data_IF_902861738917
#
_entry.id   IF_902861738917
#
_cell.length_a   1.000
_cell.length_b   1.000
_cell.length_c   1.000
_cell.angle_alpha   90.00
_cell.angle_beta   90.00
_cell.angle_gamma   90.00
#
_symmetry.space_group_name_H-M   'P 1'
#
loop_
_entity.id
_entity.type
_entity.pdbx_description
1 polymer ?
#
# COMPACT_ATOMS: atom_id res chain seq x y z
N UNK A 1 19.19 17.01 1.91
CA UNK A 1 17.51 16.50 1.71
C UNK A 1 17.36 15.78 0.37
N UNK A 2 16.73 15.06 0.46
CA UNK A 2 16.19 14.42 -0.85
C UNK A 2 15.61 15.06 -2.14
N UNK A 3 15.92 15.24 -2.97
CA UNK A 3 15.42 16.23 -3.97
C UNK A 3 13.84 15.38 -4.39
N UNK A 4 12.83 16.55 -4.39
CA UNK A 4 11.60 16.86 -4.23
C UNK A 4 11.23 16.53 -5.83
N UNK A 5 10.65 15.89 -6.43
CA UNK A 5 9.74 15.87 -7.65
C UNK A 5 8.70 16.74 -8.03
N UNK A 6 8.01 17.58 -8.02
CA UNK A 6 6.87 18.28 -8.66
C UNK A 6 6.05 18.17 -9.99
N UNK A 7 4.91 18.35 -10.41
CA UNK A 7 4.37 18.86 -11.05
C UNK A 7 5.42 19.02 -12.68
N UNK A 8 6.50 19.75 -12.42
CA UNK A 8 7.13 20.71 -13.17
C UNK A 8 8.41 20.00 -13.71
N UNK A 9 8.23 18.74 -12.93
CA UNK A 9 9.60 17.90 -13.61
C UNK A 9 8.49 16.50 -14.13
N UNK A 10 7.78 16.40 -14.44
CA UNK A 10 7.10 15.45 -15.03
C UNK A 10 6.48 15.49 -16.23
N UNK A 11 6.71 15.19 -17.47
CA UNK A 11 5.87 14.85 -18.77
C UNK A 11 4.48 13.51 -18.99
N UNK A 12 3.90 13.98 -19.12
CA UNK A 12 2.36 12.87 -19.63
C UNK A 12 2.98 12.69 -21.35
N UNK A 13 3.49 13.42 -21.34
CA UNK A 13 3.89 13.28 -23.07
C UNK A 13 4.69 11.94 -23.35
N UNK A 14 5.26 11.73 -22.43
CA UNK A 14 6.07 10.13 -22.08
C UNK A 14 5.01 9.00 -22.83
N UNK A 15 3.48 9.06 -22.94
CA UNK A 15 2.53 8.28 -22.82
C UNK A 15 1.87 8.15 -24.17
N UNK A 16 1.97 9.29 -24.79
CA UNK A 16 1.64 9.53 -26.30
C UNK A 16 2.01 8.44 -27.07
N UNK A 17 1.00 7.76 -27.75
CA UNK A 17 0.58 6.85 -28.39
C UNK A 17 1.12 5.63 -27.64
N UNK A 18 1.50 5.37 -26.62
CA UNK A 18 1.68 4.31 -26.16
C UNK A 18 0.48 3.58 -25.20
N UNK A 19 0.51 2.07 -24.90
CA UNK A 19 -0.40 1.76 -24.33
C UNK A 19 0.02 1.27 -22.85
N UNK A 20 -0.90 1.15 -21.83
CA UNK A 20 -0.18 1.29 -20.41
C UNK A 20 -1.48 -0.22 -19.95
N UNK A 21 -0.65 -1.23 -19.45
CA UNK A 21 -1.63 -2.39 -18.63
C UNK A 21 -1.69 -2.05 -17.37
N UNK A 22 -2.42 -2.33 -16.48
CA UNK A 22 -2.32 -2.73 -15.40
C UNK A 22 -3.00 -4.00 -14.99
N UNK A 23 -2.05 -4.82 -15.01
CA UNK A 23 -2.43 -6.62 -14.20
C UNK A 23 -2.40 -6.80 -12.59
N UNK A 24 -4.30 -6.79 -13.07
CA UNK A 24 -4.90 -6.59 -11.43
C UNK A 24 -5.36 -5.57 -11.54
N UNK A 25 -6.75 -5.98 -10.59
CA UNK A 25 -7.78 -4.12 -10.66
C UNK A 25 -7.96 -4.46 -8.89
N UNK A 26 -6.90 -3.99 -8.11
CA UNK A 26 -6.88 -4.65 -6.47
C UNK A 26 -7.05 -3.13 -6.54
N UNK A 27 -6.52 -2.81 -4.94
CA UNK A 27 -6.70 -1.53 -4.33
C UNK A 27 -5.52 -0.64 -4.90
N UNK A 28 -4.60 -0.59 -5.37
CA UNK A 28 -3.26 -0.32 -6.45
C UNK A 28 -3.60 0.48 -7.86
N UNK A 29 -4.19 -1.66 -8.25
CA UNK A 29 -4.41 -1.37 -9.79
C UNK A 29 -5.25 -0.47 -10.13
N UNK A 30 -6.63 -0.41 -9.25
CA UNK A 30 -7.63 0.46 -9.91
C UNK A 30 -7.41 1.76 -9.42
N UNK A 31 -6.86 2.18 -8.30
CA UNK A 31 -6.53 3.46 -8.82
C UNK A 31 -5.66 4.54 -9.42
N UNK A 32 -4.43 3.53 -9.58
CA UNK A 32 -3.41 3.49 -10.84
C UNK A 32 -4.24 4.03 -12.21
N UNK A 33 -5.12 2.54 -12.78
CA UNK A 33 -5.82 2.45 -13.93
C UNK A 33 -6.50 3.96 -14.11
N UNK A 34 -7.55 4.08 -12.73
CA UNK A 34 -8.39 5.24 -13.54
C UNK A 34 -7.63 6.89 -13.22
N UNK A 35 -6.72 7.08 -12.16
CA UNK A 35 -6.09 8.35 -12.27
C UNK A 35 -5.47 8.52 -13.83
N UNK A 36 -4.69 7.30 -14.22
CA UNK A 36 -3.83 7.45 -15.53
C UNK A 36 -5.19 7.73 -16.29
N UNK A 37 -5.97 6.65 -16.67
CA UNK A 37 -6.98 6.98 -17.56
C UNK A 37 -7.95 8.97 -17.58
N UNK A 38 -8.01 9.31 -16.55
CA UNK A 38 -8.58 10.45 -16.55
C UNK A 38 -7.45 11.12 -16.79
N UNK A 39 -5.61 11.20 -16.40
CA UNK A 39 -5.04 12.02 -16.88
C UNK A 39 -4.51 11.81 -18.53
N UNK A 40 -5.30 11.05 -19.41
CA UNK A 40 -5.58 11.28 -20.54
C UNK A 40 -4.64 9.88 -21.23
N UNK A 41 -4.38 8.86 -20.46
CA UNK A 41 -3.38 7.98 -20.58
C UNK A 41 -4.17 6.50 -21.26
N UNK A 42 -3.84 6.06 -22.74
CA UNK A 42 -4.18 4.70 -22.84
C UNK A 42 -4.27 3.60 -21.75
N UNK A 43 -5.48 3.47 -21.10
CA UNK A 43 -4.92 1.96 -20.14
C UNK A 43 -5.92 0.54 -20.56
N UNK A 44 -5.14 -0.49 -20.52
CA UNK A 44 -6.26 -1.54 -20.36
C UNK A 44 -5.56 -2.12 -19.40
N UNK A 45 -6.37 -3.52 -18.32
CA UNK A 45 -6.64 -3.83 -17.79
C UNK A 45 -6.37 -5.71 -18.10
N UNK A 46 -5.17 -5.97 -17.68
CA UNK A 46 -4.81 -7.68 -17.84
C UNK A 46 -5.39 -8.08 -16.48
N UNK A 47 -6.25 -9.42 -16.55
CA UNK A 47 -6.91 -10.12 -15.40
C UNK A 47 -6.85 -11.59 -16.20
N UNK A 48 -6.74 -12.71 -15.29
CA UNK A 48 -6.63 -13.83 -15.69
C UNK A 48 -8.42 -13.99 -16.04
N UNK A 49 -8.82 -15.09 -16.25
CA UNK A 49 -10.05 -15.85 -16.71
C UNK A 49 -10.56 -16.09 -15.46
N UNK A 50 -11.93 -15.75 -15.02
CA UNK A 50 -12.99 -15.86 -14.01
C UNK A 50 -12.18 -14.83 -13.03
N UNK A 51 -11.69 -13.83 -13.13
CA UNK A 51 -11.44 -13.01 -12.44
C UNK A 51 -12.55 -12.36 -12.12
N UNK A 52 -13.15 -12.10 -10.86
CA UNK A 52 -14.30 -11.13 -10.00
C UNK A 52 -14.26 -9.74 -10.37
N UNK A 53 -13.10 -9.29 -10.64
CA UNK A 53 -12.57 -8.01 -10.99
C UNK A 53 -12.86 -7.25 -12.56
N UNK A 54 -13.12 -8.40 -13.28
CA UNK A 54 -13.54 -8.17 -14.73
C UNK A 54 -14.88 -7.40 -15.17
N UNK A 55 -16.06 -7.87 -14.13
CA UNK A 55 -17.17 -6.91 -14.35
C UNK A 55 -16.61 -5.39 -13.66
N UNK A 56 -16.30 -5.00 -12.71
CA UNK A 56 -16.42 -3.90 -11.86
C UNK A 56 -15.14 -3.23 -13.11
N UNK A 57 -14.22 -3.43 -13.66
CA UNK A 57 -13.12 -2.71 -14.47
C UNK A 57 -13.58 -2.94 -15.96
N UNK A 58 -14.75 -3.28 -16.63
CA UNK A 58 -15.56 -3.13 -17.50
C UNK A 58 -16.55 -1.96 -17.26
N UNK A 59 -17.29 -2.13 -15.77
CA UNK A 59 -17.94 -1.10 -15.26
C UNK A 59 -17.89 0.30 -15.62
N UNK A 60 -15.99 0.32 -15.56
CA UNK A 60 -15.64 1.46 -15.27
C UNK A 60 -15.01 1.96 -16.82
N UNK A 61 -15.23 1.17 -17.31
CA UNK A 61 -15.23 2.07 -18.90
C UNK A 61 -13.59 1.37 -19.58
N UNK A 62 -12.84 0.37 -19.30
CA UNK A 62 -11.80 -0.25 -19.23
C UNK A 62 -12.07 -1.55 -20.29
N UNK A 63 -11.07 -1.55 -21.39
CA UNK A 63 -10.50 -2.37 -21.93
C UNK A 63 -10.01 -3.99 -21.19
N UNK A 64 -11.11 -4.67 -21.01
CA UNK A 64 -10.04 -5.75 -20.45
C UNK A 64 -10.12 -6.98 -21.29
N UNK A 65 -8.75 -7.38 -21.06
CA UNK A 65 -8.06 -8.97 -21.78
C UNK A 65 -7.61 -9.88 -21.36
N UNK A 66 -7.22 -10.98 -21.50
CA UNK A 66 -5.80 -11.50 -20.67
C UNK A 66 -5.17 -11.51 -20.35
N UNK A 67 -4.06 -11.54 -19.35
CA UNK A 67 -3.04 -10.88 -18.95
C UNK A 67 -1.60 -10.99 -19.72
N UNK A 68 -1.70 -11.97 -20.43
CA UNK A 68 -0.79 -12.54 -21.40
C UNK A 68 -0.99 -11.44 -22.63
N UNK A 69 -2.30 -10.94 -23.09
CA UNK A 69 -2.58 -10.07 -24.21
C UNK A 69 -2.36 -8.45 -24.03
N UNK A 70 -2.96 -8.40 -22.45
CA UNK A 70 -2.29 -7.03 -22.19
C UNK A 70 -0.80 -6.77 -21.86
N UNK A 71 0.32 -7.84 -21.59
CA UNK A 71 1.50 -8.00 -21.33
C UNK A 71 2.39 -7.40 -23.19
N UNK A 72 1.33 -8.33 -24.45
CA UNK A 72 1.78 -8.28 -25.43
C UNK A 72 1.68 -6.61 -25.47
N UNK A 73 0.64 -6.30 -25.57
CA UNK A 73 0.56 -4.58 -26.23
C UNK A 73 0.45 -3.54 -25.87
N UNK A 74 1.23 -4.05 -24.28
CA UNK A 74 1.74 -2.66 -23.49
C UNK A 74 3.05 -2.67 -23.94
N UNK A 75 3.45 -1.02 -23.71
CA UNK A 75 4.44 -0.38 -23.67
C UNK A 75 5.28 -0.51 -22.17
N UNK A 76 3.99 -0.32 -21.12
CA UNK A 76 4.59 -0.20 -19.57
C UNK A 76 3.51 -1.10 -18.96
N UNK A 77 4.35 -1.93 -18.30
CA UNK A 77 2.96 -2.77 -17.82
C UNK A 77 3.23 -2.92 -15.99
N UNK A 78 1.93 -2.21 -15.30
CA UNK A 78 2.03 -2.03 -14.00
C UNK A 78 1.47 -4.02 -13.53
N UNK A 79 2.66 -4.28 -12.87
CA UNK A 79 2.10 -5.79 -12.17
C UNK A 79 1.74 -5.14 -10.93
N UNK A 80 0.37 -5.47 -10.70
CA UNK A 80 -0.69 -4.94 -9.73
C UNK A 80 -1.35 -6.15 -8.99
N UNK A 81 -0.57 -6.76 -8.45
CA UNK A 81 -0.96 -7.99 -7.94
C UNK A 81 -0.14 -8.53 -6.69
N UNK A 82 -0.94 -9.58 -5.88
CA UNK A 82 -0.19 -9.60 -4.84
C UNK A 82 1.39 -10.11 -4.54
N UNK A 83 2.40 -9.80 -3.64
CA UNK A 83 3.57 -10.30 -3.96
C UNK A 83 3.91 -11.53 -4.07
N UNK A 84 2.99 -12.28 -3.83
CA UNK A 84 2.94 -14.08 -3.14
C UNK A 84 2.38 -14.69 -4.84
N UNK A 85 1.79 -13.69 -5.62
CA UNK A 85 1.02 -14.29 -6.73
C UNK A 85 1.70 -13.67 -8.04
N UNK A 86 2.63 -12.91 -7.45
CA UNK A 86 3.45 -12.34 -9.01
C UNK A 86 4.39 -13.08 -9.51
N UNK A 87 5.33 -13.65 -8.86
CA UNK A 87 6.07 -14.72 -9.56
C UNK A 87 5.63 -16.10 -10.49
N UNK A 88 4.33 -16.34 -10.09
CA UNK A 88 3.67 -17.47 -11.00
C UNK A 88 2.91 -16.67 -11.87
N UNK A 89 2.63 -15.34 -12.22
CA UNK A 89 1.71 -14.92 -13.63
C UNK A 89 2.99 -14.29 -13.89
N UNK A 90 4.33 -13.82 -13.32
CA UNK A 90 5.61 -13.39 -14.23
C UNK A 90 5.81 -15.07 -15.07
N UNK A 91 6.09 -15.74 -14.61
CA UNK A 91 6.64 -16.92 -15.30
C UNK A 91 5.64 -17.17 -16.72
N UNK A 92 4.13 -17.33 -16.12
CA UNK A 92 3.43 -17.82 -17.27
C UNK A 92 2.88 -16.57 -18.26
N UNK A 93 2.27 -15.78 -17.82
CA UNK A 93 1.79 -15.22 -18.39
C UNK A 93 3.04 -13.59 -19.36
N UNK A 94 3.86 -13.00 -18.00
CA UNK A 94 4.55 -12.17 -18.11
C UNK A 94 5.68 -12.08 -18.84
N UNK A 95 6.71 -12.93 -18.71
CA UNK A 95 7.93 -13.20 -19.13
C UNK A 95 8.37 -13.92 -20.32
N UNK A 96 6.93 -14.50 -21.18
CA UNK A 96 7.14 -15.32 -22.69
C UNK A 96 6.62 -14.14 -23.27
N UNK A 97 5.70 -13.10 -22.39
CA UNK A 97 4.77 -11.74 -24.05
C UNK A 97 6.70 -10.41 -23.52
N UNK A 98 7.26 -10.44 -22.92
CA UNK A 98 7.96 -9.23 -22.61
C UNK A 98 8.98 -9.34 -23.28
N UNK A 99 8.92 -8.55 -23.90
CA UNK A 99 9.84 -7.90 -25.32
C UNK A 99 10.75 -6.68 -25.00
N UNK A 100 12.10 -6.77 -25.47
CA UNK A 100 12.97 -5.40 -25.67
C UNK A 100 12.37 -4.37 -25.33
N UNK A 101 12.57 -3.75 -24.53
CA UNK A 101 11.95 -1.77 -24.63
C UNK A 101 10.93 -1.70 -24.00
N UNK A 102 10.33 -3.22 -23.68
CA UNK A 102 9.18 -2.58 -22.19
C UNK A 102 9.51 -2.26 -21.09
N UNK A 103 8.69 -1.83 -19.93
CA UNK A 103 8.77 -1.48 -18.80
C UNK A 103 8.19 -2.16 -18.08
N UNK A 104 8.53 -3.04 -17.04
CA UNK A 104 7.78 -3.32 -15.89
C UNK A 104 8.33 -2.52 -14.76
N UNK A 105 6.56 -2.21 -14.37
CA UNK A 105 6.42 -1.27 -12.83
C UNK A 105 5.96 -2.11 -11.53
N UNK A 106 6.25 -1.58 -11.07
CA UNK A 106 5.81 -2.35 -9.36
C UNK A 106 5.74 -0.82 -8.32
N UNK A 107 4.54 -1.11 -7.55
CA UNK A 107 4.10 -0.11 -6.77
C UNK A 107 4.67 -0.67 -5.05
N UNK A 108 5.61 -1.85 -5.19
CA UNK A 108 6.39 -2.41 -4.12
C UNK A 108 6.96 -3.22 -4.19
N UNK A 109 8.80 -2.95 -4.02
CA UNK A 109 10.22 -3.82 -4.59
C UNK A 109 9.89 -5.09 -4.10
N UNK A 110 9.17 -5.96 -3.47
CA UNK A 110 9.29 -7.00 -2.77
C UNK A 110 9.59 -7.61 -3.97
N UNK A 111 8.90 -8.12 -5.14
CA UNK A 111 9.45 -9.14 -5.81
C UNK A 111 10.67 -9.16 -6.66
N UNK A 112 11.21 -7.71 -6.60
CA UNK A 112 12.61 -7.47 -7.07
C UNK A 112 13.74 -7.38 -6.43
N UNK A 113 13.38 -7.16 -4.97
CA UNK A 113 14.70 -6.91 -4.20
C UNK A 113 14.72 -8.57 -3.46
N UNK A 114 14.08 -8.74 -3.33
CA UNK A 114 14.55 -10.31 -2.59
C UNK A 114 14.65 -11.03 -3.76
N UNK A 115 14.60 -10.84 -5.43
CA UNK A 115 14.45 -11.96 -6.31
C UNK A 115 13.77 -12.94 -6.79
N UNK A 116 12.46 -12.37 -6.43
CA UNK A 116 11.07 -13.48 -7.00
C UNK A 116 11.17 -13.71 -8.27
N UNK A 117 10.97 -12.41 -8.65
CA UNK A 117 11.36 -12.11 -9.96
C UNK A 117 12.50 -11.45 -10.63
N UNK A 118 13.00 -12.11 -11.92
CA UNK A 118 14.58 -12.02 -12.34
C UNK A 118 13.83 -11.40 -13.65
N UNK A 119 13.84 -9.60 -13.88
CA UNK A 119 13.50 -9.48 -15.10
C UNK A 119 14.76 -9.48 -16.75
N UNK A 120 14.75 -10.05 -17.49
CA UNK A 120 15.68 -9.49 -18.83
C UNK A 120 16.51 -7.97 -19.01
N UNK A 121 17.95 -8.38 -18.99
CA UNK A 121 18.30 -6.58 -19.13
C UNK A 121 17.87 -5.91 -20.27
N UNK A 122 16.89 -6.17 -20.97
CA UNK A 122 16.52 -5.56 -22.05
C UNK A 122 15.70 -4.74 -22.31
N UNK A 123 14.70 -4.62 -20.64
CA UNK A 123 13.91 -3.71 -20.29
C UNK A 123 13.95 -2.91 -19.42
N UNK A 124 13.13 -1.98 -19.00
CA UNK A 124 13.51 -1.30 -18.10
C UNK A 124 12.44 -1.63 -16.80
N UNK A 125 13.09 -1.75 -15.62
CA UNK A 125 12.50 -1.92 -14.38
C UNK A 125 12.44 -0.86 -13.44
N UNK A 126 11.06 -0.65 -13.32
CA UNK A 126 10.66 0.79 -12.27
C UNK A 126 9.69 0.49 -11.15
N UNK A 127 9.70 1.63 -10.30
CA UNK A 127 8.79 1.27 -8.80
C UNK A 127 8.41 2.79 -9.05
N UNK A 128 6.93 3.00 -8.72
CA UNK A 128 6.15 3.81 -8.45
C UNK A 128 5.36 3.70 -7.54
N UNK A 129 5.50 4.20 -6.04
CA UNK A 129 4.66 3.72 -4.62
C UNK A 129 4.38 4.68 -4.08
N UNK A 130 2.97 5.36 -4.17
CA UNK A 130 2.39 5.85 -3.17
C UNK A 130 2.16 5.47 -2.42
N UNK A 131 2.56 6.28 -0.77
CA UNK A 131 2.32 6.73 0.33
C UNK A 131 0.92 6.57 1.00
N UNK A 132 0.30 5.48 0.35
CA UNK A 132 -0.90 5.55 1.10
C UNK A 132 -1.99 4.18 0.07
N UNK A 133 -3.23 3.81 0.91
CA UNK A 133 -3.97 2.62 0.29
C UNK A 133 -4.12 3.03 -1.20
N UNK A 134 -4.63 2.15 -1.67
CA UNK A 134 -5.09 2.77 -3.46
C UNK A 134 -6.49 3.08 -3.29
N UNK A 135 -7.38 3.27 -2.23
CA UNK A 135 -8.59 4.19 -2.23
C UNK A 135 -8.57 5.88 -1.82
N UNK A 136 -7.54 5.87 -0.89
CA UNK A 136 -6.91 7.02 -0.75
C UNK A 136 -6.23 7.69 -2.06
N UNK A 137 -5.24 6.94 -2.62
CA UNK A 137 -5.35 7.93 -3.71
C UNK A 137 -5.91 8.03 -4.85
N UNK A 138 -7.09 7.41 -5.06
CA UNK A 138 -7.81 7.50 -5.95
C UNK A 138 -8.65 8.73 -5.17
N UNK A 139 -9.12 9.00 -4.17
CA UNK A 139 -9.59 9.43 -3.50
C UNK A 139 -9.01 11.29 -3.08
N UNK A 140 -7.54 11.26 -3.20
CA UNK A 140 -6.84 12.04 -2.95
C UNK A 140 -6.79 12.80 -4.74
N UNK A 141 -6.73 11.85 -5.31
CA UNK A 141 -7.00 12.59 -6.97
C UNK A 141 -7.86 13.19 -7.41
N UNK A 142 -9.19 12.50 -7.30
CA UNK A 142 -10.34 13.03 -7.39
C UNK A 142 -11.07 14.68 -6.51
N UNK A 143 -9.88 14.60 -5.68
CA UNK A 143 -10.51 15.84 -5.05
C UNK A 143 -9.02 16.81 -5.22
N UNK A 144 -8.38 16.76 -6.48
CA UNK A 144 -7.53 17.44 -7.12
C UNK A 144 -6.20 17.64 -6.03
N UNK A 145 -5.84 16.79 -5.13
CA UNK A 145 -4.87 16.38 -4.45
C UNK A 145 -3.60 15.31 -5.03
N UNK A 146 -3.33 15.35 -3.76
CA UNK A 146 -2.29 13.88 -4.31
C UNK A 146 -1.73 12.96 -2.88
N UNK A 147 -0.91 11.49 -3.12
CA UNK A 147 -0.03 11.27 -1.96
C UNK A 147 0.76 11.32 -2.11
N UNK A 148 2.00 11.55 -1.59
CA UNK A 148 3.30 11.47 -1.65
C UNK A 148 3.73 10.43 -2.50
N UNK A 149 4.40 10.39 -3.65
CA UNK A 149 4.85 9.10 -4.06
C UNK A 149 6.14 8.37 -3.80
N UNK A 150 6.98 7.78 -3.99
CA UNK A 150 8.30 7.24 -4.27
C UNK A 150 8.57 6.72 -5.55
N UNK A 151 9.41 6.98 -6.19
CA UNK A 151 10.08 6.38 -7.42
C UNK A 151 11.24 5.85 -7.29
N UNK A 152 11.31 4.44 -7.74
CA UNK A 152 13.51 4.07 -7.95
C UNK A 152 13.12 3.59 -9.30
N UNK A 153 14.43 3.53 -9.57
CA UNK A 153 14.96 2.79 -11.21
C UNK A 153 15.63 1.10 -10.57
N UNK A 154 15.31 0.29 -11.15
CA UNK A 154 16.17 -0.96 -11.13
C UNK A 154 16.98 -1.15 -12.51
N UNK A 155 16.19 -0.77 -13.24
CA UNK A 155 16.85 -1.13 -14.83
C UNK A 155 16.33 0.03 -15.40
N UNK A 156 17.11 0.21 -16.22
CA UNK A 156 17.29 1.72 -17.33
C UNK A 156 17.96 1.61 -18.67
N UNK A 157 17.05 0.28 -19.47
CA UNK A 157 17.80 -0.28 -20.96
C UNK A 157 17.45 0.71 -21.74
N UNK A 158 16.49 1.55 -21.81
CA UNK A 158 16.09 2.09 -22.54
C UNK A 158 17.17 3.86 -22.75
N UNK A 159 17.17 4.16 -21.38
CA UNK A 159 17.82 5.39 -20.85
C UNK A 159 16.50 6.39 -20.60
N UNK A 160 15.23 5.91 -20.39
CA UNK A 160 14.50 6.56 -20.32
C UNK A 160 13.68 6.21 -18.76
N UNK A 161 14.13 5.45 -18.01
CA UNK A 161 13.08 4.75 -17.41
C UNK A 161 12.83 5.88 -16.56
N UNK A 162 13.66 6.93 -16.00
CA UNK A 162 13.39 7.70 -15.04
C UNK A 162 12.20 8.56 -15.49
N UNK A 163 12.01 8.93 -16.80
CA UNK A 163 11.27 9.88 -17.17
C UNK A 163 9.59 9.29 -17.36
N UNK A 164 9.89 7.59 -17.07
CA UNK A 164 8.35 7.01 -17.38
C UNK A 164 8.23 6.73 -15.99
N UNK A 165 8.78 6.73 -14.95
CA UNK A 165 8.60 6.62 -13.52
C UNK A 165 7.78 7.64 -13.16
N UNK A 166 8.33 9.35 -13.32
CA UNK A 166 7.65 10.63 -13.26
C UNK A 166 6.67 11.05 -14.07
N UNK A 167 6.30 10.41 -14.94
CA UNK A 167 4.95 10.69 -15.94
C UNK A 167 3.80 9.71 -15.11
N UNK A 168 4.38 8.47 -14.69
CA UNK A 168 3.43 7.28 -14.24
C UNK A 168 2.81 8.29 -12.64
N UNK A 169 3.97 8.46 -11.98
CA UNK A 169 3.56 9.24 -11.04
C UNK A 169 2.76 10.52 -10.75
N UNK A 170 3.26 11.39 -12.66
CA UNK A 170 2.07 12.85 -12.25
C UNK A 170 0.40 12.17 -12.73
N UNK A 171 0.58 10.94 -13.99
CA UNK A 171 -0.52 10.29 -13.91
C UNK A 171 -1.48 9.77 -12.92
N UNK A 172 -1.16 9.05 -11.70
CA UNK A 172 -1.23 8.85 -10.59
C UNK A 172 -1.85 10.05 -9.51
N UNK A 173 -0.96 11.12 -9.79
CA UNK A 173 -1.53 12.54 -9.35
C UNK A 173 -0.29 12.80 -8.11
N UNK A 174 0.85 11.48 -7.80
CA UNK A 174 1.61 11.95 -6.64
C UNK A 174 2.49 13.36 -6.92
N UNK A 175 3.06 13.78 -8.18
CA UNK A 175 3.83 14.67 -8.03
C UNK A 175 2.96 15.99 -7.33
N UNK A 176 1.57 16.29 -7.10
CA UNK A 176 0.89 17.15 -6.91
C UNK A 176 1.29 17.68 -5.31
N UNK A 177 1.44 16.12 -4.01
CA UNK A 177 2.63 16.06 -3.36
C UNK A 177 3.65 16.28 -3.00
N UNK A 178 4.39 15.76 -4.57
CA UNK A 178 5.74 15.31 -4.11
C UNK A 178 6.29 14.21 -4.56
N UNK A 179 7.11 13.95 -4.90
CA UNK A 179 7.72 12.72 -5.21
C UNK A 179 9.18 12.33 -5.29
N UNK A 180 9.53 11.47 -4.21
CA UNK A 180 11.11 11.31 -3.68
C UNK A 180 11.74 9.96 -4.44
N UNK A 181 12.94 10.63 -4.82
CA UNK A 181 13.54 9.22 -5.37
C UNK A 181 14.28 8.57 -4.53
N UNK A 182 14.12 6.81 -4.73
CA UNK A 182 14.86 6.29 -3.47
C UNK A 182 15.69 4.72 -4.37
N UNK A 183 15.60 3.70 -3.82
CA UNK A 183 15.85 2.67 -4.34
C UNK A 183 14.75 1.07 -4.06
N UNK A 184 14.95 0.51 -5.06
CA UNK A 184 14.38 -0.83 -4.46
C UNK A 184 14.25 -1.43 -3.45
N UNK A 185 15.48 -1.45 -3.17
CA UNK A 185 15.80 -2.28 -1.49
C UNK A 185 14.84 -0.79 -0.32
N UNK A 186 15.65 0.28 -0.17
CA UNK A 186 15.08 1.20 0.87
C UNK A 186 13.44 1.19 0.45
N UNK A 187 13.10 1.39 -0.57
CA UNK A 187 11.51 1.62 -0.47
C UNK A 187 11.25 -0.27 0.17
N UNK A 188 11.35 -1.16 -0.19
CA UNK A 188 10.78 -2.66 -0.05
C UNK A 188 11.29 -2.88 1.78
N UNK A 189 12.16 -2.33 2.22
CA UNK A 189 12.78 -2.41 3.94
C UNK A 189 11.74 -1.53 4.53
N UNK A 190 11.92 -0.35 4.14
CA UNK A 190 11.15 1.03 5.38
C UNK A 190 9.74 0.59 5.19
N UNK A 191 8.91 0.29 3.79
CA UNK A 191 7.77 -0.09 4.29
C UNK A 191 7.17 -1.31 4.56
N UNK A 192 8.05 -2.74 4.52
CA UNK A 192 7.86 -3.60 5.08
C UNK A 192 7.94 -3.44 6.70
N UNK A 193 8.85 -2.59 7.35
CA UNK A 193 9.43 -2.20 8.23
C UNK A 193 8.03 -1.10 9.33
N UNK A 194 7.33 -0.21 8.28
CA UNK A 194 6.84 0.46 9.15
C UNK A 194 5.29 0.20 9.30
N UNK A 195 5.30 -1.06 7.76
CA UNK A 195 3.69 -1.62 8.36
C UNK A 195 3.93 -3.04 9.42
N UNK A 196 4.52 -3.52 9.86
CA UNK A 196 4.63 -4.26 10.63
C UNK A 196 4.85 -3.68 11.85
N UNK A 197 5.84 -3.27 12.33
CA UNK A 197 6.12 -2.48 13.97
C UNK A 197 5.46 -0.61 13.85
N UNK A 198 4.65 -0.23 12.92
CA UNK A 198 3.94 0.94 13.41
C UNK A 198 2.71 0.73 12.87
N UNK A 199 2.70 0.93 11.38
CA UNK A 199 1.29 1.71 10.97
C UNK A 199 0.43 0.51 10.89
N UNK A 200 0.58 -1.26 10.55
CA UNK A 200 -0.68 -2.01 11.23
C UNK A 200 -0.30 -2.60 12.64
N UNK A 201 0.73 -3.44 12.65
CA UNK A 201 0.72 -4.56 13.35
C UNK A 201 1.18 -3.53 14.85
N UNK A 202 2.13 -2.63 14.86
CA UNK A 202 2.32 -2.29 16.17
C UNK A 202 0.69 -1.51 16.26
N UNK A 203 0.48 -0.62 16.15
CA UNK A 203 -0.64 0.44 16.05
C UNK A 203 -2.03 -0.86 16.28
N UNK A 204 -2.50 -1.94 15.62
CA UNK A 204 -3.18 -2.93 16.35
C UNK A 204 -2.83 -3.25 17.47
N UNK A 205 -1.49 -3.47 17.56
CA UNK A 205 -0.90 -4.73 18.94
C UNK A 205 -1.15 -3.44 20.15
N UNK A 206 -0.46 -2.23 19.36
CA UNK A 206 -1.48 -1.13 21.11
C UNK A 206 -2.56 -1.12 21.60
N UNK A 207 -3.76 -1.12 20.33
CA UNK A 207 -5.26 -0.43 20.77
C UNK A 207 -5.34 -2.40 21.65
N UNK A 208 -5.36 -3.01 20.78
CA UNK A 208 -6.04 -4.30 21.63
C UNK A 208 -5.38 -4.50 22.74
N UNK A 209 -4.18 -4.46 23.09
CA UNK A 209 -3.52 -3.73 24.69
C UNK A 209 -4.04 -3.12 25.59
N UNK A 210 -4.70 -2.06 24.90
CA UNK A 210 -5.24 -0.95 26.04
C UNK A 210 -6.35 -1.51 26.05
N UNK A 211 -7.55 -1.58 25.34
CA UNK A 211 -8.85 -2.10 25.25
C UNK A 211 -9.02 -3.36 26.21
N UNK A 212 -7.85 -4.45 26.29
CA UNK A 212 -7.95 -5.71 26.91
C UNK A 212 -7.30 -5.12 28.75
N UNK A 213 -6.72 -4.25 28.45
CA UNK A 213 -6.35 -3.72 29.94
C UNK A 213 -7.39 -2.96 30.82
N UNK A 214 -8.38 -2.03 29.95
CA UNK A 214 -9.49 -1.36 30.91
C UNK A 214 -10.84 -2.18 30.49
N UNK A 215 -10.73 -3.36 29.79
CA UNK A 215 -11.72 -4.02 30.27
C UNK A 215 -11.49 -5.38 31.38
N UNK A 216 -10.45 -5.47 31.55
CA UNK A 216 -9.97 -6.41 32.74
C UNK A 216 -9.94 -5.90 33.62
N UNK A 217 -9.80 -4.06 33.72
CA UNK A 217 -10.01 -3.38 35.50
C UNK A 217 -11.32 -3.44 35.82
N UNK A 218 -12.16 -3.89 34.76
CA UNK A 218 -13.97 -3.52 34.42
C UNK A 218 -14.98 -2.50 34.52
N UNK A 219 -13.96 -1.53 33.49
CA UNK A 219 -14.32 -0.59 32.70
C UNK A 219 -15.29 -1.19 31.33
N UNK A 220 -16.47 -0.53 31.13
CA UNK A 220 -17.17 -1.13 29.75
C UNK A 220 -16.60 -1.00 28.81
N UNK A 221 -17.08 -2.31 27.50
CA UNK A 221 -16.14 -2.57 26.29
C UNK A 221 -16.39 -1.14 25.54
N UNK A 222 -17.59 -0.90 25.54
CA UNK A 222 -17.61 0.41 25.09
C UNK A 222 -17.01 1.72 25.23
N UNK A 223 -16.46 2.11 26.13
CA UNK A 223 -15.58 3.19 26.92
C UNK A 223 -14.00 2.53 26.37
N UNK A 224 -14.00 1.35 26.86
CA UNK A 224 -12.46 1.05 26.01
C UNK A 224 -11.89 1.02 24.54
N UNK A 225 -13.78 1.09 23.80
CA UNK A 225 -13.28 1.02 22.71
C UNK A 225 -13.38 2.57 21.83
N UNK A 226 -13.90 3.37 22.03
CA UNK A 226 -13.80 5.05 21.99
C UNK A 226 -12.43 5.26 22.61
N UNK A 227 -11.72 4.81 23.54
CA UNK A 227 -11.04 5.79 24.15
C UNK A 227 -9.64 5.33 23.56
N UNK A 228 -9.41 3.54 23.16
CA UNK A 228 -8.22 3.17 22.55
C UNK A 228 -8.20 3.03 21.13
N UNK A 229 -9.49 3.31 20.21
CA UNK A 229 -9.97 3.02 19.18
C UNK A 229 -10.48 4.45 18.17
N UNK A 230 -11.32 4.62 18.65
CA UNK A 230 -11.79 5.92 18.15
C UNK A 230 -11.70 6.75 17.72
N UNK A 231 -11.00 7.40 19.13
CA UNK A 231 -10.43 8.62 19.25
C UNK A 231 -8.93 8.68 18.31
N UNK A 232 -8.25 7.33 18.69
CA UNK A 232 -6.61 7.46 17.93
C UNK A 232 -6.83 8.01 16.41
N UNK A 233 -7.70 8.04 15.78
CA UNK A 233 -8.10 8.83 14.19
C UNK A 233 -7.76 9.98 14.39
N UNK A 234 -8.43 10.65 15.43
CA UNK A 234 -8.88 12.08 15.48
C UNK A 234 -7.18 12.25 16.13
N UNK A 235 -6.45 11.87 17.10
CA UNK A 235 -4.84 12.08 17.41
C UNK A 235 -4.09 11.97 15.81
N UNK A 236 -4.17 10.82 15.56
CA UNK A 236 -3.48 10.61 14.24
C UNK A 236 -3.71 11.95 13.12
N UNK A 237 -4.75 12.28 13.06
CA UNK A 237 -5.20 13.12 12.20
C UNK A 237 -4.49 14.66 12.07
N UNK A 238 -4.19 15.04 13.82
CA UNK A 238 -3.55 16.09 14.32
C UNK A 238 -1.90 15.83 14.50
N UNK A 239 -1.21 14.64 14.15
CA UNK A 239 -0.23 14.52 14.02
C UNK A 239 0.41 14.26 12.44
N UNK A 240 -0.75 14.13 11.70
CA UNK A 240 -0.31 14.34 9.96
C UNK A 240 -0.58 15.56 9.63
N UNK A 241 -1.36 16.49 10.12
CA UNK A 241 -1.14 17.71 10.34
C UNK A 241 0.01 19.11 10.45
N UNK A 242 -0.08 18.69 11.42
CA UNK A 242 1.19 19.78 12.15
C UNK A 242 2.42 18.76 13.27
N UNK A 243 2.56 17.52 12.82
CA UNK A 243 3.46 16.97 13.53
C UNK A 243 2.84 16.31 14.92
N UNK A 244 3.96 15.60 15.77
CA UNK A 244 3.83 15.32 17.17
C UNK A 244 3.87 16.57 17.75
N UNK A 245 4.57 17.14 17.85
CA UNK A 245 4.68 18.70 18.32
C UNK A 245 3.12 19.35 17.98
N UNK A 246 2.51 19.40 16.84
CA UNK A 246 1.55 19.84 16.26
C UNK A 246 0.25 19.46 17.28
N UNK A 247 0.41 18.28 17.34
CA UNK A 247 -0.54 17.25 18.16
C UNK A 247 -0.68 17.58 19.50
N UNK A 248 0.43 17.59 20.19
CA UNK A 248 1.02 18.02 22.08
C UNK A 248 0.41 19.53 22.22
N UNK A 249 0.38 20.33 20.86
CA UNK A 249 -0.02 22.04 21.15
C UNK A 249 -1.54 21.70 20.98
N UNK A 250 -2.38 21.07 20.21
CA UNK A 250 -3.71 21.13 20.34
C UNK A 250 -4.31 19.92 21.66
N UNK A 251 -3.53 19.30 22.25
CA UNK A 251 -4.84 18.50 23.42
C UNK A 251 -4.17 19.14 25.00
N UNK A 252 -4.92 18.94 25.61
CA UNK A 252 -4.95 19.22 27.11
C UNK A 252 -3.46 19.21 27.61
N UNK A 253 -3.34 19.78 28.62
CA UNK A 253 -1.81 19.73 29.91
C UNK A 253 -1.96 18.38 30.50
N UNK A 254 -2.98 18.08 30.61
CA UNK A 254 -3.29 16.78 31.52
C UNK A 254 -2.71 15.46 30.42
N UNK A 255 -3.23 15.33 29.21
CA UNK A 255 -2.90 14.52 28.36
C UNK A 255 -1.39 14.80 27.81
N UNK A 256 -0.82 16.06 28.03
CA UNK A 256 0.28 16.13 27.43
C UNK A 256 1.51 15.53 28.35
N UNK A 257 1.33 15.54 30.10
CA UNK A 257 1.83 15.23 30.67
C UNK A 257 1.66 14.02 30.93
N UNK A 258 0.72 12.92 30.50
CA UNK A 258 0.45 11.68 30.22
C UNK A 258 1.62 10.83 29.14
N UNK A 259 1.26 11.97 27.92
CA UNK A 259 2.08 11.71 26.64
C UNK A 259 3.49 11.31 27.30
N UNK A 260 3.78 12.31 27.78
CA UNK A 260 5.50 12.70 27.80
C UNK A 260 6.40 11.86 28.55
N UNK A 261 5.31 11.48 29.96
CA UNK A 261 5.50 10.88 31.11
C UNK A 261 5.24 9.40 31.11
N UNK A 262 4.16 8.96 30.66
CA UNK A 262 4.17 7.31 30.49
C UNK A 262 4.29 6.72 29.02
N UNK A 263 3.64 7.75 28.09
CA UNK A 263 4.55 7.18 26.80
C UNK A 263 5.58 6.20 26.60
N UNK A 264 7.11 7.21 26.59
CA UNK A 264 8.19 6.44 27.09
C UNK A 264 8.28 5.18 27.46
N UNK A 265 7.33 4.93 28.59
CA UNK A 265 7.17 3.60 29.46
C UNK A 265 6.56 2.71 28.64
N UNK A 266 5.63 2.97 28.12
CA UNK A 266 4.59 2.02 27.01
C UNK A 266 5.55 1.53 25.91
N UNK A 267 6.08 2.35 25.26
CA UNK A 267 7.02 2.05 24.42
C UNK A 267 8.62 2.22 24.42
N UNK A 268 9.11 1.56 25.31
CA UNK A 268 11.00 1.61 26.01
C UNK A 268 11.63 0.74 25.16
N UNK A 269 12.97 0.92 25.62
CA UNK A 269 13.90 0.55 24.64
C UNK A 269 13.75 -1.15 24.66
N UNK A 270 12.95 -1.99 24.71
CA UNK A 270 12.42 -3.50 24.56
C UNK A 270 11.67 -3.34 23.85
N UNK A 271 10.80 -2.32 23.39
CA UNK A 271 10.25 -2.20 21.96
C UNK A 271 11.08 -2.21 20.85
N UNK A 272 12.19 -0.98 21.34
CA UNK A 272 12.98 -0.26 20.30
C UNK A 272 13.90 -1.42 19.59
N UNK A 273 14.20 -2.64 20.94
CA UNK A 273 15.23 -3.60 20.50
C UNK A 273 14.00 -4.90 19.28
N UNK A 274 13.01 -5.41 19.89
CA UNK A 274 12.04 -6.09 18.78
C UNK A 274 12.05 -5.27 17.66
N UNK A 275 11.84 -3.93 17.26
CA UNK A 275 11.86 -3.60 16.30
C UNK A 275 12.83 -3.39 15.34
N UNK A 276 14.24 -3.53 16.07
CA UNK A 276 15.10 -3.66 15.42
C UNK A 276 15.87 -5.42 14.87
N UNK A 277 15.21 -5.73 15.73
CA UNK A 277 14.72 -7.27 15.31
C UNK A 277 14.27 -7.34 14.13
N UNK A 278 13.13 -6.93 13.95
CA UNK A 278 11.81 -7.50 13.08
C UNK A 278 12.92 -6.25 11.75
N UNK A 279 13.35 -5.38 11.74
CA UNK A 279 14.08 -4.83 10.65
C UNK A 279 15.43 -5.67 10.35
N UNK A 280 15.77 -6.45 10.98
CA UNK A 280 17.12 -7.53 10.88
C UNK A 280 16.43 -8.44 10.03
N UNK A 281 15.30 -9.34 10.41
CA UNK A 281 14.45 -10.33 9.54
C UNK A 281 14.25 -10.14 8.21
N UNK A 282 13.70 -8.72 8.22
CA UNK A 282 12.97 -8.01 6.56
C UNK A 282 14.47 -7.97 5.77
N UNK A 283 15.89 -7.33 6.61
CA UNK A 283 16.75 -7.44 5.67
C UNK A 283 17.57 -8.32 5.18
N UNK A 284 17.18 -9.56 6.38
CA UNK A 284 17.99 -11.01 5.59
C UNK A 284 17.34 -11.54 4.64
N UNK A 285 16.00 -11.26 4.91
CA UNK A 285 15.08 -12.12 3.65
C UNK A 285 14.69 -13.01 4.53
N UNK A 286 14.65 -13.21 5.41
CA UNK A 286 14.18 -13.98 6.67
C UNK A 286 12.25 -14.12 6.28
N UNK A 287 11.93 -12.98 6.65
CA UNK A 287 10.61 -12.45 6.65
C UNK A 287 10.01 -13.12 5.68
N UNK A 288 10.58 -12.29 3.98
CA UNK A 288 9.96 -12.74 2.92
C UNK A 288 9.79 -14.45 2.24
N UNK A 289 11.28 -15.36 2.79
CA UNK A 289 11.09 -16.43 2.78
C UNK A 289 10.07 -16.89 3.79
N UNK A 290 9.90 -16.32 5.15
CA UNK A 290 8.61 -17.09 5.58
C UNK A 290 7.45 -16.76 4.95
N UNK A 291 7.00 -15.78 4.24
CA UNK A 291 5.79 -14.92 3.34
C UNK A 291 5.55 -16.13 2.46
N UNK A 292 6.76 -16.33 1.59
CA UNK A 292 5.88 -16.84 0.60
C UNK A 292 6.29 -18.49 1.10
N UNK A 293 6.78 -19.12 1.75
CA UNK A 293 6.51 -20.43 2.83
C UNK A 293 4.89 -20.89 3.22
N UNK A 294 4.93 -19.52 3.66
CA UNK A 294 3.13 -19.64 4.07
C UNK A 294 1.88 -19.72 3.08
N UNK A 295 2.40 -18.84 1.99
CA UNK A 295 1.68 -18.91 0.56
C UNK A 295 1.62 -20.32 0.03
N UNK A 296 2.92 -20.59 0.31
CA UNK A 296 2.98 -21.99 -1.11
C UNK A 296 2.30 -23.26 0.58
N UNK A 297 1.87 -22.76 1.68
CA UNK A 297 1.53 -24.01 1.98
C UNK A 297 0.23 -23.95 2.42
N UNK A 298 -0.49 -22.81 1.66
CA UNK A 298 -1.89 -22.73 1.40
C UNK A 298 -2.54 -21.77 2.50
N UNK A 299 -1.78 -20.82 3.15
CA UNK A 299 -2.25 -20.02 4.34
C UNK A 299 -2.24 -20.03 5.76
N UNK A 300 -2.23 -21.40 6.14
CA UNK A 300 -2.73 -21.90 7.00
C UNK A 300 -2.48 -21.46 8.72
N UNK A 301 -1.48 -20.74 8.71
CA UNK A 301 -1.04 -19.65 10.05
C UNK A 301 -1.69 -18.33 10.07
N UNK A 302 -1.90 -17.95 8.76
CA UNK A 302 -1.74 -16.50 8.21
C UNK A 302 -3.46 -17.03 8.69
N UNK A 303 -4.44 -17.68 8.00
CA UNK A 303 -5.92 -17.60 7.78
C UNK A 303 -6.30 -17.90 9.55
N UNK A 304 -5.57 -18.54 10.40
CA UNK A 304 -5.88 -18.79 11.61
C UNK A 304 -5.06 -17.14 12.41
N UNK A 305 -4.19 -16.83 12.36
CA UNK A 305 -4.45 -15.79 12.61
C UNK A 305 -5.11 -14.34 12.73
N UNK A 306 -5.47 -14.38 11.10
CA UNK A 306 -6.76 -12.97 11.21
C UNK A 306 -7.77 -13.99 11.60
N UNK A 307 -8.68 -14.79 11.80
CA UNK A 307 -9.55 -15.43 12.05
C UNK A 307 -9.37 -14.76 13.84
N UNK A 308 -8.58 -15.33 14.31
CA UNK A 308 -8.32 -14.56 15.72
C UNK A 308 -8.60 -13.32 15.71
N UNK A 309 -7.77 -12.10 15.11
CA UNK A 309 -8.28 -11.15 15.11
C UNK A 309 -9.59 -10.48 15.01
N UNK A 310 -10.34 -11.65 14.25
CA UNK A 310 -11.62 -11.49 13.80
C UNK A 310 -12.69 -11.39 14.94
N UNK A 311 -12.39 -12.56 15.66
CA UNK A 311 -12.88 -12.66 17.08
C UNK A 311 -12.85 -12.08 18.10
N UNK A 312 -11.85 -10.85 18.25
CA UNK A 312 -11.68 -10.52 19.24
C UNK A 312 -12.70 -9.32 20.29
N UNK A 313 -13.07 -9.26 21.34
CA UNK A 313 -13.83 -8.92 21.78
C UNK A 313 -14.04 -7.29 21.19
N UNK A 314 -13.00 -6.18 21.13
CA UNK A 314 -12.82 -5.32 20.17
C UNK A 314 -14.34 -5.15 19.17
N UNK A 315 -13.91 -6.33 18.09
CA UNK A 315 -14.56 -6.43 16.70
C UNK A 315 -15.89 -5.80 16.85
N UNK A 316 -16.37 -6.98 17.85
CA UNK A 316 -18.12 -6.90 18.31
C UNK A 316 -18.80 -5.92 18.64
N UNK A 317 -17.80 -5.05 19.62
CA UNK A 317 -18.03 -3.62 20.23
C UNK A 317 -17.86 -2.81 19.10
N UNK A 318 -16.92 -2.80 18.24
CA UNK A 318 -16.86 -1.86 17.22
C UNK A 318 -17.44 -1.64 16.26
N UNK A 319 -18.62 -3.14 15.61
CA UNK A 319 -19.22 -3.23 14.91
C UNK A 319 -20.41 -2.56 15.44
N UNK A 320 -21.01 -2.82 16.59
CA UNK A 320 -22.37 -1.85 17.33
C UNK A 320 -21.78 -0.19 17.46
N UNK A 321 -20.96 -0.07 18.00
CA UNK A 321 -20.77 1.46 17.97
C UNK A 321 -20.67 1.81 16.84
N UNK A 322 -20.03 1.78 15.19
CA UNK A 322 -20.14 2.17 14.46
C UNK A 322 -21.24 1.62 13.47
N UNK A 323 -22.28 0.97 14.22
CA UNK A 323 -23.60 1.09 13.20
C UNK A 323 -24.43 2.60 13.72
N UNK A 324 -24.34 2.68 14.77
CA UNK A 324 -24.91 4.16 15.40
C UNK A 324 -24.44 5.52 14.65
N UNK A 325 -23.18 5.52 13.35
CA UNK A 325 -22.80 6.44 13.23
C UNK A 325 -23.23 5.80 11.36
N UNK A 326 -23.88 6.72 11.07
CA UNK A 326 -24.73 6.50 9.44
C UNK A 326 -23.78 7.14 8.73
N UNK A 327 -22.64 8.14 8.90
CA UNK A 327 -21.86 8.61 8.45
C UNK A 327 -20.44 8.02 8.02
N UNK A 328 -20.09 7.10 8.98
CA UNK A 328 -19.31 6.10 8.82
C UNK A 328 -19.51 4.97 7.96
N UNK A 329 -18.02 4.77 6.37
CA UNK A 329 -18.94 3.82 5.15
C UNK A 329 -18.34 2.57 5.81
N UNK A 330 -19.47 1.76 5.99
CA UNK A 330 -19.91 0.43 5.99
C UNK A 330 -19.05 -0.68 5.04
N UNK A 331 -17.57 -0.96 5.47
CA UNK A 331 -17.04 -1.39 4.62
C UNK A 331 -17.20 -3.22 5.59
N UNK A 332 -17.72 -4.01 4.62
CA UNK A 332 -18.03 -5.34 4.94
C UNK A 332 -16.65 -5.99 4.90
N UNK A 333 -16.08 -6.68 6.14
CA UNK A 333 -15.36 -7.52 5.66
C UNK A 333 -15.65 -8.98 5.41
N UNK A 334 -16.92 -9.65 5.38
CA UNK A 334 -17.65 -10.75 4.79
C UNK A 334 -17.70 -10.53 3.32
N UNK A 335 -17.10 -10.88 2.31
CA UNK A 335 -17.01 -11.14 0.92
C UNK A 335 -16.91 -9.94 0.25
N UNK A 336 -15.99 -8.79 1.19
CA UNK A 336 -15.52 -7.76 0.46
C UNK A 336 -14.21 -7.51 -0.38
N UNK A 337 -14.34 -8.06 -1.87
CA UNK A 337 -13.79 -7.23 -2.37
C UNK A 337 -13.86 -5.69 -2.19
N UNK A 338 -12.43 -5.22 -1.82
CA UNK A 338 -12.73 -3.74 -1.43
C UNK A 338 -13.47 -3.27 -2.45
N UNK A 339 -14.60 -2.53 -2.03
CA UNK A 339 -15.29 -1.50 -2.99
C UNK A 339 -14.49 -0.14 -3.08
N UNK A 340 -14.22 -0.22 -4.38
CA UNK A 340 -13.19 0.78 -5.40
C UNK A 340 -13.71 1.15 -5.68
#
# INVERSE_FOLDING_TARGET
MAKVYTDKDADLSVFKGKTLAVLGFGSQGHAHALNLKESGANVIIGLYEGSKSIAVAREKGFEVVPTAEAVKRADVIFVALPDTKQPACYEKDIAPNLTKGKTLLFSHGFAIHYKTIVPPKDVDVILVAPKGPGHIVRRQFTEGKGVPALIAIYQNASKKAKKTALAWAKGVGGTRAGVIETTFKEETETDLFGEQTVLCGGASALVQAGFETLVEAGYSPEMAYFECLHELKLIVDLMNEAGIAGMRFSISETAKWGDVSVGPKIVDASVKKRMKAALKDIQSGKFAKEWVAEYKGGYKKYNALLKKGEQHPIEKTGAKLRSLMPWMQKRSIKGAQAAY
#
